data_IF_667391510011
#
_entry.id   IF_667391510011
#
_cell.length_a   1.000
_cell.length_b   1.000
_cell.length_c   1.000
_cell.angle_alpha   90.00
_cell.angle_beta   90.00
_cell.angle_gamma   90.00
#
_symmetry.space_group_name_H-M   'P 1'
#
loop_
_entity.id
_entity.type
_entity.pdbx_description
1 polymer ?
#
# COMPACT_ATOMS: atom_id res chain seq x y z
N UNK A 1 10.54 -22.17 17.47
CA UNK A 1 9.44 -20.80 17.41
C UNK A 1 9.38 -20.31 16.20
N UNK A 2 8.38 -20.23 15.08
CA UNK A 2 8.27 -19.87 13.91
C UNK A 2 8.36 -18.21 13.86
N UNK A 3 8.91 -17.46 12.68
CA UNK A 3 9.00 -15.94 12.80
C UNK A 3 6.81 -15.46 12.72
N UNK A 4 6.29 -16.50 12.55
CA UNK A 4 4.69 -16.13 12.70
C UNK A 4 4.77 -15.85 14.00
N UNK A 5 5.39 -16.06 15.08
CA UNK A 5 4.26 -16.23 16.95
C UNK A 5 5.06 -14.49 17.92
N UNK A 6 5.83 -14.00 16.40
CA UNK A 6 5.80 -12.27 17.02
C UNK A 6 4.69 -11.43 16.41
N UNK A 7 4.28 -11.74 15.72
CA UNK A 7 3.12 -10.67 15.26
C UNK A 7 1.57 -10.88 15.94
N UNK A 8 1.18 -10.31 16.74
CA UNK A 8 -0.05 -10.11 17.62
C UNK A 8 -0.92 -9.30 17.07
N UNK A 9 -1.60 -9.13 16.08
CA UNK A 9 -2.35 -9.25 15.79
C UNK A 9 -2.53 -9.18 14.31
N UNK A 10 -3.64 -9.90 13.76
CA UNK A 10 -4.04 -10.06 12.38
C UNK A 10 -3.66 -8.87 11.29
N UNK A 11 -3.91 -7.58 11.97
CA UNK A 11 -3.77 -6.38 11.09
C UNK A 11 -2.26 -6.03 10.84
N UNK A 12 -1.71 -6.04 12.12
CA UNK A 12 0.08 -5.86 12.08
C UNK A 12 0.21 -6.91 11.12
N UNK A 13 0.39 -8.56 10.31
CA UNK A 13 0.52 -8.90 10.07
C UNK A 13 0.34 -8.42 8.48
N UNK A 14 -0.98 -7.96 8.33
CA UNK A 14 -1.28 -7.16 7.21
C UNK A 14 -0.41 -5.96 6.72
N UNK A 15 -0.40 -4.82 7.67
CA UNK A 15 0.97 -3.79 7.24
C UNK A 15 2.36 -4.37 7.13
N UNK A 16 2.76 -5.13 7.35
CA UNK A 16 3.98 -5.93 7.09
C UNK A 16 3.75 -6.45 5.52
N UNK A 17 2.84 -7.38 5.46
CA UNK A 17 2.72 -7.90 3.83
C UNK A 17 2.53 -6.50 3.00
N UNK A 18 1.78 -5.48 3.21
CA UNK A 18 1.88 -4.29 2.54
C UNK A 18 3.44 -3.39 2.57
N UNK A 19 3.60 -3.31 3.58
CA UNK A 19 5.24 -2.40 3.48
C UNK A 19 6.09 -3.31 3.00
N UNK A 20 6.60 -4.68 3.30
CA UNK A 20 7.34 -5.10 2.74
C UNK A 20 7.22 -5.20 0.90
N UNK A 21 5.65 -5.43 0.30
CA UNK A 21 5.66 -5.31 -0.82
C UNK A 21 6.22 -3.66 -1.87
N UNK A 22 6.00 -2.80 -0.70
CA UNK A 22 6.67 -1.06 -0.81
C UNK A 22 8.21 -1.18 -1.12
N UNK A 23 8.93 -1.77 -0.02
CA UNK A 23 10.11 -2.21 0.42
C UNK A 23 10.75 -3.22 -1.02
N UNK A 24 10.37 -3.97 -1.22
CA UNK A 24 11.02 -4.67 -2.74
C UNK A 24 10.81 -3.73 -3.55
N UNK A 25 9.57 -3.04 -4.47
CA UNK A 25 9.37 -2.36 -5.11
C UNK A 25 10.61 -1.10 -5.30
N UNK A 26 10.45 -0.62 -4.00
CA UNK A 26 11.83 0.65 -3.69
C UNK A 26 12.71 0.03 -4.16
N UNK A 27 13.41 -1.09 -3.98
CA UNK A 27 14.65 -1.38 -3.74
C UNK A 27 15.49 -2.34 -5.36
N UNK A 28 14.00 -2.46 -6.10
CA UNK A 28 14.25 -2.88 -7.50
C UNK A 28 15.76 -2.53 -8.11
N UNK A 29 15.45 -1.22 -8.10
CA UNK A 29 16.66 -0.72 -9.48
C UNK A 29 17.92 -0.77 -8.46
N UNK A 30 18.33 -0.88 -7.34
CA UNK A 30 19.18 -1.09 -6.53
C UNK A 30 19.53 -0.63 -5.33
N UNK A 31 20.56 -0.25 -4.82
CA UNK A 31 20.23 0.85 -3.62
C UNK A 31 19.74 1.78 -3.39
N UNK A 32 18.94 1.73 -2.26
CA UNK A 32 17.92 3.33 -2.17
C UNK A 32 18.83 4.27 -1.98
N UNK A 33 18.06 5.44 -2.19
CA UNK A 33 18.38 6.67 -2.68
C UNK A 33 17.56 7.10 -1.05
N UNK A 34 18.27 8.47 -1.16
CA UNK A 34 17.85 9.75 0.02
C UNK A 34 16.08 9.38 0.60
N UNK A 35 16.15 9.84 -0.78
CA UNK A 35 14.38 10.14 -1.06
C UNK A 35 13.54 8.92 -0.85
N UNK A 36 14.25 7.89 -1.70
CA UNK A 36 13.17 6.88 -1.23
C UNK A 36 13.40 6.13 0.08
N UNK A 37 14.43 6.36 0.77
CA UNK A 37 14.88 5.89 2.30
C UNK A 37 13.70 6.86 3.20
N UNK A 38 13.64 8.08 2.93
CA UNK A 38 13.00 8.56 3.69
C UNK A 38 11.39 8.69 3.46
N UNK A 39 11.10 7.91 2.19
CA UNK A 39 9.58 7.68 1.70
C UNK A 39 9.18 6.35 2.15
N UNK A 40 10.07 5.22 2.71
CA UNK A 40 9.83 4.16 3.10
C UNK A 40 9.75 4.36 4.83
N UNK A 41 10.29 5.10 5.00
CA UNK A 41 10.42 5.30 7.00
C UNK A 41 8.77 6.20 7.16
N UNK A 42 8.56 6.88 6.19
CA UNK A 42 6.92 7.50 5.82
C UNK A 42 5.88 6.51 6.06
N UNK A 43 6.19 5.67 5.14
CA UNK A 43 5.59 4.34 5.28
C UNK A 43 5.60 3.20 5.93
N UNK A 44 6.25 3.27 6.77
CA UNK A 44 6.81 2.60 8.01
C UNK A 44 5.68 2.94 9.39
N UNK A 45 5.88 4.34 9.87
CA UNK A 45 5.28 5.01 10.33
C UNK A 45 3.60 4.41 10.38
N UNK A 46 3.09 5.17 9.17
CA UNK A 46 1.87 5.23 8.75
C UNK A 46 1.21 3.55 8.78
N UNK A 47 2.18 2.39 8.37
CA UNK A 47 1.92 1.25 8.67
C UNK A 47 2.04 0.34 9.80
N UNK A 48 2.43 1.46 11.08
CA UNK A 48 2.80 1.08 12.25
C UNK A 48 3.71 -0.11 12.13
N UNK A 49 5.35 -0.31 11.72
CA UNK A 49 6.21 -0.75 11.71
C UNK A 49 7.14 -0.37 12.31
N UNK A 50 7.86 -1.35 13.13
CA UNK A 50 8.60 -1.16 14.24
C UNK A 50 10.31 -0.93 13.17
N UNK A 51 11.09 -0.44 14.25
CA UNK A 51 12.52 -0.26 13.66
C UNK A 51 13.32 -1.61 13.06
N UNK A 52 13.02 -2.48 14.03
CA UNK A 52 13.64 -3.85 13.53
C UNK A 52 12.75 -4.36 12.29
N UNK A 53 11.50 -4.53 12.05
CA UNK A 53 11.06 -4.93 11.49
C UNK A 53 10.93 -4.02 10.24
N UNK A 54 11.89 -2.99 9.95
CA UNK A 54 12.01 -2.28 8.76
C UNK A 54 13.37 -2.68 8.23
N UNK A 55 14.33 -2.52 9.37
CA UNK A 55 15.81 -3.16 8.95
C UNK A 55 15.62 -4.27 8.41
N UNK A 56 14.55 -5.40 8.79
CA UNK A 56 14.83 -6.82 8.46
C UNK A 56 14.22 -6.68 7.41
N UNK A 57 13.14 -6.06 6.89
CA UNK A 57 12.19 -5.83 5.77
C UNK A 57 13.14 -5.48 4.15
N UNK A 58 13.81 -4.09 4.90
CA UNK A 58 14.41 -3.47 3.81
C UNK A 58 15.71 -4.24 3.47
N UNK A 59 16.63 -4.80 4.17
CA UNK A 59 17.50 -5.35 3.81
C UNK A 59 17.60 -6.64 3.32
N UNK A 60 16.20 -7.31 3.39
CA UNK A 60 15.91 -8.46 2.89
C UNK A 60 14.71 -8.61 1.68
N UNK A 61 14.26 -7.26 1.35
CA UNK A 61 13.21 -7.14 0.63
C UNK A 61 13.01 -7.71 -0.36
N UNK A 62 13.78 -8.25 -0.98
CA UNK A 62 13.66 -9.01 -2.58
C UNK A 62 13.29 -10.92 -2.19
N UNK A 63 12.82 -10.81 -0.66
CA UNK A 63 12.33 -12.38 -0.25
C UNK A 63 11.22 -12.17 -0.49
N UNK A 64 10.72 -10.79 -0.41
CA UNK A 64 9.51 -10.35 -0.31
C UNK A 64 8.54 -10.28 -1.86
N UNK A 65 8.33 -10.95 -2.43
CA UNK A 65 8.27 -10.42 -4.05
C UNK A 65 6.47 -10.31 -3.76
N UNK A 66 6.25 -8.84 -4.94
CA UNK A 66 4.33 -9.21 -4.87
C UNK A 66 3.97 -10.21 -5.37
N UNK A 67 3.01 -10.94 -4.90
CA UNK A 67 2.53 -12.29 -5.39
C UNK A 67 0.75 -11.27 -5.03
N UNK A 68 0.64 -11.26 -7.00
CA UNK A 68 -0.57 -10.57 -6.85
C UNK A 68 -1.92 -11.29 -6.55
N UNK A 69 -2.91 -11.07 -6.08
CA UNK A 69 -4.15 -12.18 -5.68
C UNK A 69 -4.58 -12.44 -7.71
N UNK A 70 -5.58 -13.43 -7.67
CA UNK A 70 -5.72 -14.09 -9.05
C UNK A 70 -6.85 -13.47 -9.49
N UNK A 71 -7.62 -12.40 -8.69
CA UNK A 71 -8.90 -11.80 -9.17
C UNK A 71 -8.68 -10.55 -9.16
N UNK A 72 -8.93 -9.76 -9.84
CA UNK A 72 -9.08 -7.98 -9.75
C UNK A 72 -10.19 -8.25 -8.61
N UNK A 73 -10.65 -8.19 -8.13
CA UNK A 73 -11.37 -8.30 -6.73
C UNK A 73 -10.82 -8.09 -5.71
N UNK A 74 -10.02 -8.84 -5.36
CA UNK A 74 -8.89 -9.49 -4.32
C UNK A 74 -7.62 -8.67 -4.50
N UNK A 75 -7.37 -8.07 -5.66
CA UNK A 75 -6.28 -7.06 -6.03
C UNK A 75 -6.80 -5.80 -5.51
N UNK A 76 -8.32 -5.35 -5.60
CA UNK A 76 -8.97 -4.18 -4.92
C UNK A 76 -8.91 -4.23 -3.55
N UNK A 77 -9.39 -5.07 -3.55
CA UNK A 77 -9.22 -5.66 -1.37
C UNK A 77 -7.97 -5.00 -1.24
N UNK A 78 -7.12 -5.43 -1.09
CA UNK A 78 -5.79 -5.59 -1.47
C UNK A 78 -5.26 -3.76 -1.53
N UNK A 79 -5.60 -3.10 -2.51
CA UNK A 79 -5.34 -1.61 -2.60
C UNK A 79 -6.08 -1.16 -1.21
N UNK A 80 -7.45 -1.48 -1.12
CA UNK A 80 -8.25 -1.00 -0.68
C UNK A 80 -7.60 -0.66 0.94
N UNK A 81 -7.56 -2.32 1.60
CA UNK A 81 -6.69 -2.19 2.54
C UNK A 81 -5.48 -1.67 3.02
N UNK A 82 -4.59 -1.43 2.14
CA UNK A 82 -3.35 -0.75 2.18
C UNK A 82 -3.80 1.08 2.81
N UNK A 83 -4.83 1.28 1.23
CA UNK A 83 -5.29 3.01 1.66
C UNK A 83 -6.31 2.98 2.85
N UNK A 84 -6.76 2.39 3.56
CA UNK A 84 -7.32 2.42 4.88
C UNK A 84 -6.21 2.48 5.47
N UNK A 85 -5.27 1.91 5.55
CA UNK A 85 -3.79 2.12 6.63
C UNK A 85 -3.08 3.36 6.52
N UNK A 86 -2.82 3.48 5.16
CA UNK A 86 -1.79 4.95 5.24
C UNK A 86 -2.16 6.21 4.87
N UNK A 87 -3.71 6.23 5.50
CA UNK A 87 -4.40 7.58 4.91
C UNK A 87 -5.01 8.12 6.13
N UNK A 88 -4.46 7.51 7.69
CA UNK A 88 -4.66 8.17 9.07
C UNK A 88 -4.84 9.50 8.80
N UNK A 89 -3.54 10.30 8.57
CA UNK A 89 -3.83 11.72 8.58
C UNK A 89 -4.23 12.32 7.24
N UNK A 90 -5.25 12.20 6.40
CA UNK A 90 -5.51 12.15 5.45
C UNK A 90 -5.31 12.85 4.56
N UNK A 91 -3.96 12.28 4.14
CA UNK A 91 -2.86 13.01 3.27
C UNK A 91 -2.32 12.33 2.75
N UNK A 92 -1.81 12.13 1.18
CA UNK A 92 -0.88 11.46 0.26
C UNK A 92 -0.30 12.58 -0.64
N UNK A 93 0.91 12.66 -0.33
CA UNK A 93 1.63 13.46 -1.73
C UNK A 93 2.30 12.75 -3.29
N UNK A 94 2.52 13.71 -3.96
CA UNK A 94 3.43 12.89 -5.12
C UNK A 94 3.80 11.93 -4.87
N UNK A 95 4.98 11.76 -4.05
CA UNK A 95 6.19 10.88 -3.88
C UNK A 95 5.05 9.66 -3.26
N UNK A 96 4.02 9.65 -2.41
CA UNK A 96 3.67 8.45 -1.68
C UNK A 96 3.09 8.05 -2.60
N UNK A 97 2.04 9.20 -3.70
CA UNK A 97 1.31 8.40 -4.59
C UNK A 97 1.68 8.23 -5.54
N UNK A 98 3.02 8.06 -6.27
CA UNK A 98 3.81 7.49 -6.87
C UNK A 98 4.18 6.22 -6.57
N UNK A 99 4.66 5.83 -5.38
CA UNK A 99 4.87 4.62 -4.66
C UNK A 99 3.83 3.67 -4.83
N UNK A 100 2.47 3.82 -4.27
CA UNK A 100 1.20 3.28 -4.55
C UNK A 100 0.32 3.08 -5.36
N UNK A 101 0.93 3.90 -6.89
CA UNK A 101 0.89 3.65 -8.17
C UNK A 101 1.99 2.32 -8.59
N UNK A 102 3.15 2.61 -8.56
CA UNK A 102 3.91 1.48 -8.62
C UNK A 102 3.18 0.31 -7.52
N UNK A 103 2.51 0.04 -6.59
CA UNK A 103 2.28 -1.00 -5.80
C UNK A 103 0.97 -1.48 -7.14
N UNK A 104 0.10 -0.77 -7.25
CA UNK A 104 -1.17 -1.38 -8.05
C UNK A 104 -0.82 -1.67 -8.87
N UNK A 105 0.50 -1.15 -9.85
CA UNK A 105 0.76 -1.98 -11.11
C UNK A 105 1.67 -3.39 -10.80
N UNK A 106 2.57 -3.36 -9.44
CA UNK A 106 2.76 -4.66 -8.81
C UNK A 106 1.33 -5.44 -8.96
N UNK A 107 0.42 -4.81 -8.22
CA UNK A 107 -0.73 -6.69 -8.01
C UNK A 107 -1.35 -6.38 -9.51
N UNK A 108 -1.05 -6.41 -10.83
CA UNK A 108 -1.69 -6.18 -11.63
C UNK A 108 -2.19 -6.06 -12.44
N UNK A 109 -2.87 -4.38 -12.01
CA UNK A 109 -3.21 -3.56 -12.89
C UNK A 109 -2.80 -2.95 -13.57
N UNK A 110 -2.89 -2.29 -14.99
CA UNK A 110 -2.33 -1.31 -15.97
C UNK A 110 -2.21 -0.35 -15.50
N UNK A 111 -0.95 0.54 -15.86
CA UNK A 111 -0.58 2.06 -15.76
C UNK A 111 -1.76 2.72 -15.82
N UNK A 112 -2.40 2.91 -16.79
CA UNK A 112 -3.55 3.70 -16.79
C UNK A 112 -4.86 3.33 -15.64
N UNK A 113 -5.21 2.15 -15.25
CA UNK A 113 -5.81 1.45 -14.58
C UNK A 113 -5.43 2.05 -12.92
N UNK A 114 -4.38 1.72 -13.10
CA UNK A 114 -3.33 1.94 -11.13
C UNK A 114 -4.04 3.75 -11.03
N UNK A 115 -3.37 4.51 -12.18
CA UNK A 115 -3.53 5.55 -12.22
C UNK A 115 -4.89 6.27 -11.47
N UNK A 116 -5.61 5.84 -12.16
CA UNK A 116 -7.56 5.86 -12.17
C UNK A 116 -8.10 5.91 -10.77
N UNK A 117 -7.61 4.09 -10.45
CA UNK A 117 -7.89 3.42 -9.08
C UNK A 117 -7.23 4.40 -7.59
N UNK A 118 -5.83 4.92 -8.22
CA UNK A 118 -5.70 5.79 -7.05
C UNK A 118 -5.86 7.02 -7.23
N UNK A 119 -6.17 7.90 -7.73
CA UNK A 119 -7.15 9.20 -7.97
C UNK A 119 -8.64 8.91 -7.28
N UNK A 120 -9.13 8.19 -7.75
CA UNK A 120 -10.55 7.33 -7.11
C UNK A 120 -10.20 7.04 -5.61
N UNK A 121 -9.26 6.47 -5.34
CA UNK A 121 -9.46 6.37 -4.13
C UNK A 121 -8.85 7.26 -3.66
N UNK A 122 -7.95 8.26 -3.61
CA UNK A 122 -7.91 9.58 -3.14
C UNK A 122 -9.13 10.36 -2.95
N UNK A 123 -9.56 10.18 -4.03
CA UNK A 123 -10.98 11.42 -3.37
C UNK A 123 -12.06 10.71 -2.39
N UNK A 124 -12.09 9.76 -3.07
CA UNK A 124 -13.11 8.40 -1.58
C UNK A 124 -12.66 9.15 -0.17
N UNK A 125 -11.42 8.55 0.08
CA UNK A 125 -11.14 9.12 1.61
C UNK A 125 -10.85 10.37 1.72
N UNK A 126 -10.73 11.38 0.98
CA UNK A 126 -10.95 12.26 1.42
C UNK A 126 -12.46 13.20 1.44
N UNK A 127 -13.66 11.96 1.40
CA UNK A 127 -15.14 12.56 1.17
C UNK A 127 -15.28 13.00 -0.07
N UNK A 128 -14.41 13.15 -1.07
CA UNK A 128 -14.94 13.39 -2.50
C UNK A 128 -15.75 12.23 -3.16
N UNK A 129 -17.15 12.22 -2.93
CA UNK A 129 -18.03 11.39 -3.68
C UNK A 129 -18.62 12.41 -4.70
N UNK A 130 -18.86 12.10 -5.73
CA UNK A 130 -19.18 12.94 -6.84
C UNK A 130 -20.68 12.54 -6.99
N UNK A 131 -21.87 13.32 -7.44
CA UNK A 131 -23.38 13.05 -7.03
C UNK A 131 -23.61 11.70 -7.74
N UNK A 132 -23.10 11.41 -9.15
CA UNK A 132 -23.55 10.01 -9.50
C UNK A 132 -23.13 8.79 -8.52
N UNK A 133 -21.96 8.99 -7.89
CA UNK A 133 -21.34 7.78 -7.21
C UNK A 133 -22.00 7.87 -5.88
N UNK A 134 -22.82 9.10 -5.17
CA UNK A 134 -23.69 9.44 -4.01
C UNK A 134 -24.92 8.39 -4.30
N UNK A 135 -25.84 8.85 -5.63
CA UNK A 135 -26.60 8.36 -5.77
C UNK A 135 -26.78 6.54 -5.87
N UNK A 136 -25.55 5.96 -6.87
CA UNK A 136 -25.37 4.75 -7.16
C UNK A 136 -25.04 4.09 -4.95
N UNK A 137 -24.51 4.78 -4.63
CA UNK A 137 -24.36 4.48 -3.00
C UNK A 137 -25.58 4.69 -2.34
N UNK A 138 -26.68 4.77 -2.30
CA UNK A 138 -27.79 5.49 -1.69
C UNK A 138 -28.72 4.50 -2.04
N UNK A 139 -28.72 4.29 -3.11
CA UNK A 139 -29.70 2.73 -4.30
C UNK A 139 -28.78 1.39 -3.83
N UNK A 140 -27.29 1.51 -3.07
CA UNK A 140 -26.73 0.47 -2.66
C UNK A 140 -27.33 -0.55 -1.95
N UNK A 141 -28.63 -1.53 -1.92
CA UNK A 141 -29.20 -1.98 -0.50
C UNK A 141 -28.26 -3.31 0.13
#
# INVERSE_FOLDING_TARGET
>A
MSFTDLFDSGEHRRNLGHFAAIANMATVDGELNAEETKLLKRFAIKLDIDESEYVDIVENAKRYPINPPNTSEKRLERLHDLFRMIFVDHTIDDHERFLIEKYAIGLGFSAERAKHLIERSIDIFQGGVDFEDYLYLLDKN
#
